data_IF_722516886253
#
_entry.id   IF_722516886253
#
_cell.length_a   1.000
_cell.length_b   1.000
_cell.length_c   1.000
_cell.angle_alpha   90.00
_cell.angle_beta   90.00
_cell.angle_gamma   90.00
#
_symmetry.space_group_name_H-M   'P 1'
#
loop_
_entity.id
_entity.type
_entity.pdbx_description
1 polymer ?
#
# COMPACT_ATOMS: atom_id res chain seq x y z
N UNK A 1 14.00 -44.77 52.24
CA UNK A 1 15.69 -44.22 52.93
C UNK A 1 16.26 -43.53 52.05
N UNK A 2 16.46 -42.45 51.88
CA UNK A 2 16.56 -41.71 53.26
C UNK A 2 15.89 -39.84 53.40
N UNK A 3 16.25 -39.71 54.10
CA UNK A 3 15.55 -38.28 54.24
C UNK A 3 16.40 -37.26 54.27
N UNK A 4 15.39 -35.86 53.98
CA UNK A 4 15.90 -34.29 53.65
C UNK A 4 17.19 -33.69 54.79
N UNK A 5 17.88 -33.47 54.75
CA UNK A 5 18.67 -32.55 55.76
C UNK A 5 17.99 -30.78 55.53
N UNK A 6 17.82 -30.67 56.34
CA UNK A 6 17.32 -29.40 57.03
C UNK A 6 18.34 -28.20 57.65
N UNK A 7 18.38 -27.15 56.65
CA UNK A 7 19.40 -26.36 57.10
C UNK A 7 18.57 -25.02 57.43
N UNK A 8 19.21 -24.41 58.58
CA UNK A 8 18.55 -23.26 59.57
C UNK A 8 19.08 -22.36 58.35
N UNK A 9 17.37 -21.03 59.56
CA UNK A 9 17.89 -19.74 59.07
C UNK A 9 19.59 -18.88 59.43
N UNK A 10 20.07 -18.43 58.95
CA UNK A 10 21.13 -17.42 58.85
C UNK A 10 19.85 -16.13 60.07
N UNK A 11 20.31 -15.94 61.46
CA UNK A 11 19.99 -14.66 61.61
C UNK A 11 20.53 -13.44 61.27
N UNK A 12 20.08 -12.33 60.87
CA UNK A 12 20.35 -10.95 60.79
C UNK A 12 20.79 -10.44 62.06
N UNK A 13 21.78 -9.79 62.01
CA UNK A 13 22.43 -8.80 62.98
C UNK A 13 21.89 -7.47 62.89
N UNK A 14 20.43 -7.25 63.25
CA UNK A 14 20.27 -5.99 63.18
C UNK A 14 21.63 -5.28 64.18
N UNK A 15 22.15 -4.14 63.49
CA UNK A 15 23.19 -2.98 63.38
C UNK A 15 22.43 -2.11 64.32
N UNK A 16 22.87 -2.52 65.45
CA UNK A 16 22.40 -1.24 66.70
C UNK A 16 22.90 0.26 66.57
N UNK A 17 22.17 1.14 65.78
CA UNK A 17 22.85 2.61 65.41
C UNK A 17 22.72 3.42 66.38
N UNK A 18 23.77 3.36 66.86
CA UNK A 18 23.78 4.42 68.19
C UNK A 18 23.90 6.09 68.32
N UNK A 19 23.04 6.27 67.85
CA UNK A 19 22.94 8.03 68.05
C UNK A 19 23.52 8.73 68.98
N UNK A 20 23.96 9.00 68.77
CA UNK A 20 24.96 9.92 69.88
C UNK A 20 24.03 11.17 69.99
N UNK A 21 23.27 10.90 71.35
CA UNK A 21 22.54 12.28 71.90
C UNK A 21 23.40 13.48 72.45
N UNK A 22 24.15 14.02 71.34
CA UNK A 22 24.68 15.12 71.71
C UNK A 22 23.71 16.57 70.94
N UNK A 23 22.32 16.59 71.75
CA UNK A 23 21.46 17.95 71.68
C UNK A 23 22.39 19.23 71.30
N UNK A 24 22.89 19.64 70.55
CA UNK A 24 22.70 20.78 69.85
C UNK A 24 21.83 21.52 69.63
N UNK A 25 21.74 22.41 70.56
CA UNK A 25 20.73 23.63 71.13
C UNK A 25 19.98 24.21 69.80
N UNK A 26 19.17 23.95 68.98
CA UNK A 26 18.76 24.40 67.39
C UNK A 26 17.84 25.50 67.84
N UNK A 27 18.08 26.70 67.85
CA UNK A 27 16.95 27.75 68.05
C UNK A 27 15.94 27.80 67.63
N UNK A 28 14.93 27.80 68.08
CA UNK A 28 13.52 27.72 66.96
C UNK A 28 13.61 28.83 65.74
N UNK A 29 13.12 28.28 64.89
CA UNK A 29 13.30 28.77 63.66
C UNK A 29 12.30 30.55 63.67
N UNK A 30 12.97 31.11 62.78
CA UNK A 30 12.39 32.25 63.43
C UNK A 30 10.83 32.31 62.76
N UNK A 31 10.02 33.45 63.17
CA UNK A 31 8.66 33.31 62.92
C UNK A 31 8.87 33.80 61.88
N UNK A 32 8.16 33.01 60.60
CA UNK A 32 8.01 33.19 59.24
C UNK A 32 7.34 34.62 58.49
N UNK A 33 8.27 35.16 58.33
CA UNK A 33 7.73 36.93 58.34
C UNK A 33 6.14 36.82 57.19
N UNK A 34 5.22 38.05 57.98
CA UNK A 34 3.93 38.33 57.09
C UNK A 34 4.28 37.65 55.38
N UNK A 35 3.49 36.26 55.04
CA UNK A 35 3.82 36.20 53.55
C UNK A 35 2.71 37.25 53.13
N UNK A 36 3.47 38.36 52.27
CA UNK A 36 3.23 39.47 51.89
C UNK A 36 1.98 39.10 50.45
N UNK A 37 1.19 39.26 50.68
CA UNK A 37 0.17 39.38 50.18
C UNK A 37 0.05 40.04 48.33
N UNK A 38 0.07 38.83 47.48
CA UNK A 38 0.12 39.53 46.42
C UNK A 38 -1.33 40.10 46.12
N UNK A 39 -1.18 41.27 46.35
CA UNK A 39 -2.56 42.08 45.99
C UNK A 39 -2.44 43.55 45.47
N UNK A 40 -1.35 43.86 44.73
CA UNK A 40 -1.13 45.20 44.39
C UNK A 40 -1.52 44.98 42.76
N UNK A 41 -2.03 46.09 42.19
CA UNK A 41 -2.52 46.03 40.62
C UNK A 41 -1.48 46.25 39.73
N UNK A 42 0.15 45.92 40.08
CA UNK A 42 0.83 45.50 39.37
C UNK A 42 0.99 44.14 39.43
N UNK A 43 0.36 43.19 40.94
CA UNK A 43 0.38 41.77 40.57
C UNK A 43 -0.46 41.30 39.46
N UNK A 44 -1.49 42.04 39.42
CA UNK A 44 -2.47 41.31 38.62
C UNK A 44 -2.44 41.83 36.96
N UNK A 45 -1.59 42.74 37.18
CA UNK A 45 -1.45 43.02 35.70
C UNK A 45 -0.39 41.88 35.25
N UNK A 46 0.90 41.63 36.36
CA UNK A 46 1.69 40.32 35.64
C UNK A 46 0.92 39.23 35.52
N UNK A 47 0.12 38.97 36.26
CA UNK A 47 -0.91 37.80 36.21
C UNK A 47 -1.84 37.64 35.02
N UNK A 48 -2.42 38.95 34.40
CA UNK A 48 -3.00 38.85 32.63
C UNK A 48 -1.94 38.84 31.44
N UNK A 49 -0.76 39.51 31.99
CA UNK A 49 0.30 39.25 31.03
C UNK A 49 0.98 38.02 30.69
N UNK A 50 0.72 37.38 31.67
CA UNK A 50 1.57 35.58 32.24
C UNK A 50 0.35 35.29 31.30
N UNK A 51 -0.97 35.30 31.44
CA UNK A 51 -2.15 34.48 30.88
C UNK A 51 -2.23 35.04 29.32
N UNK A 52 -2.08 35.81 28.91
CA UNK A 52 -2.27 36.63 27.75
C UNK A 52 -0.94 35.87 26.81
N UNK A 53 0.60 35.64 27.75
CA UNK A 53 1.45 35.35 26.71
C UNK A 53 1.44 33.70 27.01
N UNK A 54 0.72 32.98 27.89
CA UNK A 54 0.50 31.72 27.73
C UNK A 54 -1.06 31.23 26.72
N UNK A 55 -1.84 32.43 26.95
CA UNK A 55 -2.94 31.81 25.92
C UNK A 55 -2.30 32.33 24.35
N UNK A 56 -1.83 33.38 24.19
CA UNK A 56 -1.09 33.36 22.58
C UNK A 56 -0.03 32.13 22.17
N UNK A 57 0.33 31.83 23.14
CA UNK A 57 1.49 30.68 23.19
C UNK A 57 1.01 29.36 22.99
N UNK A 58 0.05 28.79 23.30
CA UNK A 58 -1.01 27.81 23.14
C UNK A 58 -1.61 28.06 22.03
N UNK A 59 -2.56 29.28 21.77
CA UNK A 59 -3.08 29.04 20.25
C UNK A 59 -2.18 29.26 19.35
N UNK A 60 -1.07 29.73 18.87
CA UNK A 60 0.24 29.89 17.96
C UNK A 60 0.76 27.89 18.07
N UNK A 61 0.85 27.77 19.38
CA UNK A 61 1.41 26.07 18.77
C UNK A 61 0.09 25.32 18.68
N UNK A 62 -1.24 25.58 19.22
CA UNK A 62 -2.40 24.80 18.60
C UNK A 62 -2.36 24.70 17.06
N UNK A 63 -2.18 26.44 16.40
CA UNK A 63 -2.85 26.34 14.97
C UNK A 63 -1.29 26.18 14.26
N UNK A 64 -0.20 25.65 14.95
CA UNK A 64 1.05 24.96 14.10
C UNK A 64 0.72 23.61 14.78
N UNK A 65 -0.07 22.76 14.89
CA UNK A 65 -0.09 21.04 15.02
C UNK A 65 -0.50 20.81 14.05
N UNK A 66 -0.38 19.66 14.01
CA UNK A 66 -0.87 18.82 13.23
C UNK A 66 -2.36 18.36 13.30
N UNK A 67 -2.72 18.52 14.85
CA UNK A 67 -4.33 18.52 14.85
C UNK A 67 -5.29 19.88 14.12
N UNK A 68 -5.06 20.60 14.26
CA UNK A 68 -5.35 22.16 13.36
C UNK A 68 -5.76 21.96 12.32
N UNK A 69 -4.31 21.54 11.70
CA UNK A 69 -3.87 21.04 10.62
C UNK A 69 -5.12 19.90 9.62
N UNK A 70 -5.62 19.33 10.11
CA UNK A 70 -6.78 18.04 10.45
C UNK A 70 -8.16 17.90 9.97
N UNK A 71 -8.53 18.14 9.11
CA UNK A 71 -9.86 18.27 9.19
C UNK A 71 -10.48 16.80 8.55
N UNK A 72 -11.30 16.20 9.69
CA UNK A 72 -11.99 14.82 8.78
C UNK A 72 -13.67 14.97 9.12
N UNK A 73 -14.31 15.06 8.36
CA UNK A 73 -15.82 14.81 8.00
C UNK A 73 -15.89 13.50 7.89
N UNK A 74 -17.00 12.96 9.04
CA UNK A 74 -17.76 11.15 8.78
C UNK A 74 -18.53 11.30 8.07
N UNK A 75 -18.50 9.90 7.56
CA UNK A 75 -20.26 9.83 6.44
C UNK A 75 -20.96 9.01 7.83
N UNK A 76 -22.21 8.75 6.90
CA UNK A 76 -23.03 7.59 7.62
C UNK A 76 -22.26 6.31 7.33
N UNK A 77 -23.11 5.38 8.30
CA UNK A 77 -22.63 4.01 8.02
C UNK A 77 -24.15 3.57 7.01
N UNK A 78 -25.04 3.96 6.39
CA UNK A 78 -25.95 3.59 5.85
C UNK A 78 -25.82 3.77 4.18
N UNK A 79 -24.93 2.96 4.02
CA UNK A 79 -24.63 3.07 2.17
C UNK A 79 -25.00 1.58 1.75
N UNK A 80 -25.90 1.75 0.21
CA UNK A 80 -26.01 1.26 -1.16
C UNK A 80 -24.89 0.55 -1.44
N UNK A 81 -24.95 -1.06 -1.82
CA UNK A 81 -23.66 -0.86 -2.96
C UNK A 81 -24.48 -1.39 -4.31
N UNK A 82 -23.97 -0.78 -5.32
CA UNK A 82 -24.24 -1.00 -6.66
C UNK A 82 -24.23 -2.77 -6.76
N UNK A 83 -25.73 -3.77 -7.81
CA UNK A 83 -26.04 -4.67 -7.83
C UNK A 83 -24.76 -5.34 -8.93
N UNK A 84 -24.28 -6.69 -8.62
CA UNK A 84 -23.41 -7.16 -9.68
C UNK A 84 -24.08 -7.05 -10.97
N UNK A 85 -23.25 -7.00 -12.19
CA UNK A 85 -23.64 -6.77 -13.62
C UNK A 85 -24.54 -7.68 -14.03
N UNK A 86 -25.56 -7.94 -14.70
CA UNK A 86 -26.40 -8.87 -15.30
C UNK A 86 -25.28 -9.11 -16.84
N UNK A 87 -24.86 -8.27 -17.42
CA UNK A 87 -24.26 -8.29 -18.75
C UNK A 87 -23.20 -7.13 -19.09
N UNK A 88 -22.88 -7.18 -20.09
CA UNK A 88 -21.49 -6.36 -20.14
C UNK A 88 -22.58 -5.53 -21.19
N UNK A 89 -22.48 -4.30 -21.03
CA UNK A 89 -23.44 -3.38 -22.00
C UNK A 89 -23.17 -2.91 -23.08
N UNK A 90 -23.51 -2.01 -24.09
CA UNK A 90 -23.27 -1.64 -25.60
C UNK A 90 -22.17 -0.40 -25.52
N UNK A 91 -22.70 0.14 -24.05
CA UNK A 91 -22.06 1.52 -23.97
C UNK A 91 -21.85 1.90 -22.68
N UNK A 92 -21.02 2.53 -22.24
CA UNK A 92 -20.28 2.89 -20.65
C UNK A 92 -20.80 4.23 -21.16
N UNK A 93 -21.44 4.69 -20.07
CA UNK A 93 -21.81 6.43 -19.91
C UNK A 93 -21.37 6.75 -18.57
N UNK A 94 -20.52 7.91 -19.06
CA UNK A 94 -20.10 8.66 -17.69
C UNK A 94 -21.09 9.10 -16.87
N UNK A 95 -20.88 9.03 -15.29
CA UNK A 95 -21.86 8.94 -14.56
C UNK A 95 -21.20 10.63 -13.91
N UNK A 96 -20.20 10.34 -13.28
CA UNK A 96 -18.90 11.47 -12.30
C UNK A 96 -17.80 11.28 -13.14
N UNK A 97 -16.93 12.27 -12.68
CA UNK A 97 -15.64 12.35 -12.56
C UNK A 97 -15.07 12.93 -11.32
N UNK A 98 -14.32 12.85 -10.96
CA UNK A 98 -13.38 13.26 -9.72
C UNK A 98 -11.82 13.79 -10.25
N UNK A 99 -11.26 14.40 -9.58
CA UNK A 99 -9.85 14.93 -9.35
C UNK A 99 -9.55 13.72 -8.21
N UNK A 100 -7.86 12.96 -9.23
CA UNK A 100 -7.54 11.91 -8.31
C UNK A 100 -6.10 11.59 -8.52
N UNK A 101 -5.19 12.80 -8.36
CA UNK A 101 -3.66 12.63 -8.89
C UNK A 101 -3.02 11.93 -7.60
N UNK A 102 -3.49 11.42 -6.42
CA UNK A 102 -2.41 10.43 -6.08
C UNK A 102 -2.52 8.72 -5.91
N UNK A 103 -4.03 8.89 -6.71
CA UNK A 103 -4.75 7.29 -7.13
C UNK A 103 -3.65 6.96 -8.76
N UNK A 104 -2.82 5.90 -8.17
CA UNK A 104 -2.16 5.24 -9.73
C UNK A 104 -2.99 4.41 -10.25
N UNK A 105 -3.95 3.68 -9.30
CA UNK A 105 -4.90 2.74 -9.93
C UNK A 105 -6.42 3.09 -9.37
N UNK A 106 -7.52 2.69 -9.70
CA UNK A 106 -8.68 3.48 -9.38
C UNK A 106 -8.81 2.50 -7.75
N UNK A 107 -9.34 3.62 -6.71
CA UNK A 107 -9.47 3.06 -5.05
C UNK A 107 -10.53 3.06 -5.37
N UNK A 108 -10.84 1.54 -5.15
CA UNK A 108 -12.58 1.23 -4.68
C UNK A 108 -12.67 0.37 -3.18
N UNK A 109 -13.02 0.38 -2.80
CA UNK A 109 -13.33 -0.33 -0.90
C UNK A 109 -14.32 -0.51 -0.59
N UNK A 110 -14.80 -1.55 0.20
CA UNK A 110 -16.12 -1.80 0.32
C UNK A 110 -17.21 -1.22 -0.78
N UNK A 111 -18.43 -0.54 -0.15
CA UNK A 111 -19.28 0.21 -1.37
C UNK A 111 -18.63 1.88 -1.47
N UNK A 112 -17.50 2.03 -1.56
CA UNK A 112 -16.68 3.42 -1.58
C UNK A 112 -15.78 3.72 -3.04
N UNK A 113 -16.10 4.31 -3.99
CA UNK A 113 -14.50 4.86 -4.48
C UNK A 113 -13.91 6.32 -3.60
N UNK A 114 -12.79 5.74 -3.86
CA UNK A 114 -11.84 6.64 -2.86
C UNK A 114 -11.56 7.70 -4.07
N UNK A 115 -10.56 8.82 -4.26
CA UNK A 115 -10.03 9.78 -4.64
C UNK A 115 -9.33 10.42 -3.90
N UNK A 116 -7.86 10.67 -4.23
CA UNK A 116 -6.92 11.62 -3.27
C UNK A 116 -6.24 12.54 -4.44
N UNK A 117 -6.21 13.53 -3.88
CA UNK A 117 -5.77 14.56 -4.81
C UNK A 117 -5.17 16.09 -3.65
N UNK A 118 -3.94 16.28 -3.88
CA UNK A 118 -2.85 17.05 -3.30
C UNK A 118 -2.96 16.90 -1.55
N UNK A 119 -3.95 16.86 -0.24
CA UNK A 119 -3.27 16.66 0.39
C UNK A 119 -4.97 15.83 0.97
N UNK A 120 -5.89 15.64 0.54
CA UNK A 120 -6.89 15.18 0.36
C UNK A 120 -7.76 13.78 0.07
N UNK A 121 -8.22 13.26 1.26
CA UNK A 121 -9.00 11.67 0.81
C UNK A 121 -10.04 12.02 0.74
N UNK A 122 -10.93 11.56 -0.34
CA UNK A 122 -12.57 12.03 -0.47
C UNK A 122 -12.76 10.23 -0.81
N UNK A 123 -14.46 9.89 0.35
CA UNK A 123 -14.86 8.92 -0.79
C UNK A 123 -16.35 9.02 -1.27
N UNK A 124 -16.32 8.62 -2.39
CA UNK A 124 -17.68 8.87 -2.79
C UNK A 124 -18.79 7.94 -3.02
N UNK A 125 -19.64 8.22 -3.08
CA UNK A 125 -20.98 7.31 -3.92
C UNK A 125 -20.76 6.74 -5.04
N UNK A 126 -20.92 5.13 -5.20
CA UNK A 126 -19.84 5.16 -6.56
C UNK A 126 -21.11 5.39 -7.90
N UNK A 127 -22.46 5.57 -7.58
CA UNK A 127 -22.72 5.92 -8.61
C UNK A 127 -23.40 7.28 -8.89
N UNK A 128 -23.11 7.62 -7.73
CA UNK A 128 -23.95 9.64 -7.70
C UNK A 128 -22.58 10.43 -7.69
N UNK A 129 -21.19 9.66 -7.54
CA UNK A 129 -20.44 10.63 -7.26
C UNK A 129 -20.34 11.58 -5.74
N UNK A 130 -21.49 11.85 -5.11
CA UNK A 130 -21.57 12.47 -3.89
C UNK A 130 -20.45 12.32 -3.01
N UNK A 131 -19.86 13.50 -2.44
CA UNK A 131 -18.94 13.32 -1.30
C UNK A 131 -19.32 12.77 -0.09
N UNK A 132 -19.39 11.35 0.30
CA UNK A 132 -19.53 10.64 1.89
C UNK A 132 -19.03 10.99 3.06
N UNK A 133 -17.52 11.16 2.46
CA UNK A 133 -16.58 11.90 3.60
C UNK A 133 -15.56 12.36 3.27
N UNK A 134 -14.74 12.85 4.01
CA UNK A 134 -13.32 13.57 3.48
C UNK A 134 -12.55 13.44 4.70
N UNK A 135 -11.24 13.41 4.49
CA UNK A 135 -10.16 13.23 4.89
C UNK A 135 -8.78 14.33 4.97
N UNK A 136 -8.74 15.69 5.46
CA UNK A 136 -8.20 16.59 4.73
C UNK A 136 -6.44 17.19 5.66
N UNK A 137 -5.68 16.96 5.07
CA UNK A 137 -4.13 17.42 6.17
C UNK A 137 -3.24 18.31 5.11
N UNK A 138 -3.88 19.32 5.93
CA UNK A 138 -3.94 21.02 5.20
C UNK A 138 -2.06 21.34 4.71
N UNK A 139 -1.32 20.71 5.97
CA UNK A 139 0.27 21.13 6.09
C UNK A 139 0.70 19.63 5.41
N UNK A 140 0.08 18.54 4.65
CA UNK A 140 0.93 17.49 4.45
C UNK A 140 0.65 17.65 2.78
N UNK A 141 1.63 17.05 1.79
CA UNK A 141 1.08 16.78 1.14
C UNK A 141 0.77 14.93 0.33
N UNK A 142 -0.22 14.70 -0.15
CA UNK A 142 -0.60 12.98 -0.59
C UNK A 142 0.61 12.61 -1.29
N UNK A 143 1.02 11.44 -0.91
CA UNK A 143 1.75 10.96 -1.86
C UNK A 143 1.04 9.69 -2.38
N UNK A 144 0.35 8.91 -1.61
CA UNK A 144 -0.60 7.79 -3.10
C UNK A 144 -2.14 7.65 -1.71
N UNK A 145 -2.24 7.06 -2.28
CA UNK A 145 -3.61 6.31 -1.85
C UNK A 145 -4.37 5.17 -2.29
N UNK A 146 -4.18 3.69 -1.73
CA UNK A 146 -4.77 2.44 -1.88
C UNK A 146 -5.39 2.43 -1.18
N UNK A 147 -5.76 0.61 -1.29
CA UNK A 147 -6.88 0.14 -0.87
C UNK A 147 -6.36 -1.23 -0.31
N UNK A 148 -6.47 -1.55 1.01
CA UNK A 148 -6.10 -2.50 1.84
C UNK A 148 -7.11 -2.94 2.78
N UNK A 149 -7.09 -4.55 3.41
CA UNK A 149 -8.37 -4.84 4.21
C UNK A 149 -9.37 -4.03 4.60
N UNK A 150 -10.05 -3.84 3.76
CA UNK A 150 -11.19 -3.09 3.47
C UNK A 150 -11.78 -1.62 3.89
N UNK A 151 -10.08 -0.87 4.07
CA UNK A 151 -9.88 0.50 4.21
C UNK A 151 -8.88 1.23 3.57
N UNK A 152 -9.29 2.18 3.17
CA UNK A 152 -8.72 3.49 2.25
C UNK A 152 -7.42 3.77 3.18
N UNK A 153 -6.39 3.62 2.39
CA UNK A 153 -4.85 4.08 3.01
C UNK A 153 -4.21 4.88 2.41
N UNK A 154 -4.42 5.95 3.40
CA UNK A 154 -3.41 7.44 2.44
C UNK A 154 -2.02 7.49 3.57
N UNK A 155 -1.43 7.77 2.54
CA UNK A 155 0.08 7.80 2.39
C UNK A 155 0.73 9.47 2.59
N UNK A 156 1.16 10.25 3.23
CA UNK A 156 1.43 11.34 3.28
C UNK A 156 2.96 11.61 3.56
N UNK A 157 3.69 12.68 3.09
CA UNK A 157 4.96 13.17 2.64
C UNK A 157 5.21 13.86 4.20
N UNK A 158 5.97 13.30 4.92
CA UNK A 158 6.57 14.08 6.27
C UNK A 158 7.89 14.66 6.01
N UNK A 159 8.32 15.60 6.10
CA UNK A 159 9.64 16.46 6.22
C UNK A 159 10.31 15.74 4.29
N UNK A 160 10.95 14.71 4.02
CA UNK A 160 11.97 14.59 3.14
C UNK A 160 11.36 13.07 2.39
N UNK A 161 10.48 12.17 2.98
CA UNK A 161 9.72 10.75 2.65
C UNK A 161 8.54 10.90 2.97
N UNK A 162 7.49 10.26 1.90
CA UNK A 162 6.20 9.78 1.84
C UNK A 162 6.00 8.84 3.43
N UNK A 163 6.16 8.79 4.78
CA UNK A 163 6.46 8.53 5.81
C UNK A 163 5.50 8.34 6.76
N UNK A 164 4.25 9.18 6.75
CA UNK A 164 2.72 8.99 7.23
C UNK A 164 1.75 8.13 6.62
N UNK A 165 1.32 7.21 7.03
CA UNK A 165 0.51 5.64 6.61
C UNK A 165 -0.55 6.56 7.54
N UNK A 166 -1.69 6.89 7.14
CA UNK A 166 -3.12 6.74 7.83
C UNK A 166 -4.06 5.58 7.42
N UNK A 167 -4.64 4.74 7.75
CA UNK A 167 -5.84 3.69 7.34
C UNK A 167 -7.38 5.30 7.95
N UNK A 168 -8.25 4.93 6.69
CA UNK A 168 -9.09 5.51 6.68
C UNK A 168 -10.37 4.28 6.77
N UNK A 169 -11.44 4.13 7.70
CA UNK A 169 -12.71 3.21 7.18
C UNK A 169 -13.27 3.49 6.14
N UNK A 170 -13.67 2.50 5.31
CA UNK A 170 -13.80 2.45 3.84
C UNK A 170 -15.75 3.34 3.71
N UNK A 171 -16.07 3.28 4.41
CA UNK A 171 -17.62 3.36 5.00
C UNK A 171 -18.16 4.69 5.45
N UNK A 172 -16.97 5.00 6.83
CA UNK A 172 -17.08 6.34 7.20
C UNK A 172 -15.94 7.18 6.85
N UNK A 173 -14.84 7.52 6.58
CA UNK A 173 -13.65 8.17 6.61
C UNK A 173 -12.97 7.99 7.48
N UNK A 174 -13.74 7.22 9.12
CA UNK A 174 -13.03 7.72 10.20
C UNK A 174 -11.37 6.98 10.27
N UNK A 175 -10.63 7.96 10.53
CA UNK A 175 -9.44 7.56 10.81
C UNK A 175 -9.09 6.48 11.72
N UNK A 176 -8.54 5.06 11.23
CA UNK A 176 -7.72 4.33 12.05
C UNK A 176 -6.73 4.43 12.26
N UNK A 177 -5.86 3.14 12.72
CA UNK A 177 -4.57 2.97 12.81
C UNK A 177 -3.69 3.92 11.58
N UNK A 178 -2.17 4.73 12.59
CA UNK A 178 -1.47 5.57 11.39
C UNK A 178 -0.08 4.92 12.01
N UNK A 179 0.75 5.30 11.29
CA UNK A 179 2.51 4.80 11.38
C UNK A 179 3.09 6.00 10.73
N UNK A 180 4.00 6.46 11.57
CA UNK A 180 5.18 6.79 10.73
C UNK A 180 6.25 5.42 10.12
N UNK A 181 6.91 5.46 8.73
CA UNK A 181 7.20 4.52 8.22
C UNK A 181 8.37 5.47 7.13
N UNK A 182 9.74 4.52 6.80
CA UNK A 182 10.45 5.48 5.81
C UNK A 182 10.37 5.18 4.12
N UNK A 183 9.01 4.95 3.79
CA UNK A 183 9.35 5.06 2.28
C UNK A 183 9.69 6.31 1.72
N UNK A 184 10.00 5.98 0.61
CA UNK A 184 10.25 6.66 -0.04
C UNK A 184 9.59 8.26 -0.89
N UNK A 185 9.87 8.89 -1.35
CA UNK A 185 9.28 9.76 -2.44
C UNK A 185 9.08 8.93 -3.58
N UNK A 186 7.32 9.11 -4.23
CA UNK A 186 6.46 8.42 -5.38
C UNK A 186 6.45 6.87 -5.22
N UNK A 187 6.44 6.64 -3.80
CA UNK A 187 5.96 5.43 -3.53
C UNK A 187 5.14 5.30 -4.27
N UNK A 188 4.35 3.70 -3.88
CA UNK A 188 2.99 3.34 -4.55
C UNK A 188 2.82 2.08 -3.43
N UNK A 189 1.85 1.93 -2.92
CA UNK A 189 1.55 0.36 -2.06
C UNK A 189 0.99 -0.59 -3.21
N UNK A 190 1.70 -1.79 -2.68
CA UNK A 190 1.24 -3.24 -3.38
C UNK A 190 0.46 -3.74 -2.34
N UNK A 191 -0.32 -4.68 -2.61
CA UNK A 191 -0.63 -5.51 -1.69
C UNK A 191 -0.72 -7.13 -2.29
N UNK A 192 -0.72 -7.85 -1.01
CA UNK A 192 -0.47 -9.12 -1.38
C UNK A 192 -1.67 -10.33 -1.49
N UNK A 193 -2.45 -9.07 -0.35
CA UNK A 193 -4.22 -9.58 0.06
C UNK A 193 -3.81 -9.83 1.88
N UNK A 194 -2.87 -10.32 2.16
CA UNK A 194 -2.51 -9.88 3.50
C UNK A 194 -1.60 -8.96 4.02
N UNK A 195 -0.79 -8.51 3.24
CA UNK A 195 0.01 -7.33 4.12
C UNK A 195 0.04 -6.03 2.90
N UNK A 196 0.74 -5.33 3.08
CA UNK A 196 0.78 -4.18 2.16
C UNK A 196 2.23 -3.94 2.28
N UNK A 197 2.87 -3.18 1.03
CA UNK A 197 4.42 -3.05 0.85
C UNK A 197 4.39 -1.72 0.08
N UNK A 198 5.12 -0.93 0.71
CA UNK A 198 5.94 0.68 0.12
C UNK A 198 6.46 0.27 -1.39
N UNK A 199 6.80 0.85 -2.12
CA UNK A 199 7.52 0.64 -3.09
C UNK A 199 8.63 2.18 -3.35
N UNK A 200 9.87 1.88 -3.66
CA UNK A 200 11.07 2.64 -3.54
C UNK A 200 11.90 1.90 -4.10
N UNK A 201 13.16 2.84 -4.57
CA UNK A 201 14.39 2.70 -5.07
C UNK A 201 15.36 2.19 -4.63
N UNK A 202 15.25 1.77 -3.22
CA UNK A 202 16.44 1.27 -2.32
C UNK A 202 15.95 1.03 -0.67
N UNK A 203 14.48 1.01 -0.60
CA UNK A 203 13.49 0.64 0.67
C UNK A 203 12.29 0.20 0.22
N UNK A 204 12.01 -1.07 0.75
CA UNK A 204 10.56 -1.60 1.16
C UNK A 204 10.25 -1.89 2.32
N UNK A 205 9.07 -1.16 3.19
CA UNK A 205 8.62 -1.50 4.11
C UNK A 205 7.55 -2.16 4.23
N UNK A 206 7.15 -3.08 4.48
CA UNK A 206 6.03 -4.19 4.98
C UNK A 206 4.98 -3.98 6.04
N UNK A 207 3.81 -3.77 6.04
CA UNK A 207 3.06 -4.07 7.73
C UNK A 207 1.92 -5.24 7.12
N UNK A 208 1.35 -5.20 8.13
CA UNK A 208 0.55 -5.61 8.67
C UNK A 208 -0.79 -5.04 8.94
N UNK A 209 -2.18 -5.76 9.21
CA UNK A 209 -3.22 -4.98 8.95
C UNK A 209 -3.73 -3.79 9.98
N UNK A 210 -2.32 -3.45 10.85
CA UNK A 210 -2.68 -3.20 12.23
C UNK A 210 -1.25 -2.04 11.71
N UNK A 211 -1.07 -1.68 10.73
CA UNK A 211 0.23 -1.08 10.33
C UNK A 211 1.43 -1.29 11.26
N UNK A 212 1.45 -2.36 12.03
CA UNK A 212 2.94 -3.11 12.86
C UNK A 212 3.46 -3.13 11.73
N UNK A 213 4.77 -2.82 11.08
CA UNK A 213 6.53 -3.71 10.04
C UNK A 213 6.46 -4.72 10.64
N UNK A 214 5.83 -5.72 9.24
CA UNK A 214 6.51 -7.25 9.65
C UNK A 214 8.17 -7.35 9.26
N UNK A 215 8.59 -6.18 7.76
CA UNK A 215 9.72 -6.06 7.33
C UNK A 215 9.96 -5.33 6.57
N UNK A 216 11.50 -4.78 6.64
CA UNK A 216 12.33 -3.73 5.71
C UNK A 216 13.39 -4.82 4.87
N UNK A 217 13.27 -4.42 4.02
CA UNK A 217 14.11 -4.90 2.58
C UNK A 217 15.19 -3.39 2.41
N UNK A 218 16.25 -3.57 2.22
CA UNK A 218 17.28 -2.56 1.58
C UNK A 218 17.79 -1.59 2.26
N UNK A 219 18.22 -0.52 1.88
CA UNK A 219 18.34 0.47 2.77
C UNK A 219 17.73 1.30 4.38
N UNK A 220 18.01 0.61 5.07
CA UNK A 220 17.42 0.96 6.30
C UNK A 220 17.91 2.31 6.84
N UNK A 221 16.94 3.22 7.08
CA UNK A 221 17.92 4.77 7.39
C UNK A 221 18.09 4.83 8.83
N UNK A 222 17.51 4.05 9.74
CA UNK A 222 17.76 3.60 11.18
C UNK A 222 17.58 2.39 11.40
N UNK A 223 18.66 1.50 11.49
CA UNK A 223 18.75 0.62 11.75
C UNK A 223 18.84 0.49 13.63
N UNK A 224 17.74 -0.70 13.69
CA UNK A 224 17.93 -1.02 15.16
C UNK A 224 18.97 -2.13 15.76
N UNK A 225 18.90 -2.96 14.53
CA UNK A 225 19.78 -3.89 14.86
C UNK A 225 20.80 -4.04 13.73
N UNK A 226 22.11 -4.33 13.63
CA UNK A 226 23.31 -3.91 12.60
C UNK A 226 23.44 -5.14 11.80
N UNK A 227 23.65 -5.37 10.54
CA UNK A 227 24.05 -6.32 9.84
C UNK A 227 22.44 -7.43 9.26
N UNK A 228 21.50 -7.16 9.57
CA UNK A 228 20.35 -7.83 9.02
C UNK A 228 20.05 -7.79 7.76
N UNK A 229 20.20 -6.88 7.24
CA UNK A 229 19.70 -6.69 5.74
C UNK A 229 20.65 -7.73 4.93
N UNK A 230 20.32 -8.40 3.83
CA UNK A 230 21.39 -9.42 3.08
C UNK A 230 21.88 -8.41 1.98
N UNK A 231 21.43 -7.28 1.79
CA UNK A 231 22.23 -6.68 0.48
C UNK A 231 22.00 -5.01 0.78
N UNK A 232 23.22 -3.62 0.79
CA UNK A 232 22.60 -2.91 1.14
C UNK A 232 23.11 -2.50 -0.31
N UNK A 233 22.75 -0.83 -0.55
CA UNK A 233 23.56 -0.34 -1.87
C UNK A 233 22.77 -0.40 -2.85
N UNK A 234 21.74 -1.36 -3.05
CA UNK A 234 21.37 -1.53 -4.22
C UNK A 234 20.35 -0.96 -4.62
N UNK A 235 19.96 -0.51 -6.26
CA UNK A 235 18.88 -0.13 -6.48
C UNK A 235 18.29 -1.07 -7.28
N UNK A 236 16.58 -0.13 -6.92
CA UNK A 236 15.82 -1.29 -7.52
C UNK A 236 15.47 -0.73 -8.76
N UNK A 237 15.03 -1.52 -9.59
CA UNK A 237 14.16 -1.37 -11.08
C UNK A 237 12.57 -1.21 -11.01
N UNK A 238 12.27 -2.35 -10.77
CA UNK A 238 11.00 -2.80 -10.32
C UNK A 238 10.70 -3.37 -9.30
N UNK A 239 9.26 -3.45 -9.20
CA UNK A 239 8.70 -4.17 -7.53
C UNK A 239 7.34 -4.83 -7.62
N UNK A 240 7.05 -5.95 -7.35
CA UNK A 240 5.28 -6.43 -7.89
C UNK A 240 5.22 -7.48 -6.52
N UNK A 241 4.22 -6.63 -5.70
CA UNK A 241 3.16 -8.12 -4.84
C UNK A 241 3.09 -8.67 -5.73
N UNK A 242 2.62 -10.26 -4.95
CA UNK A 242 2.18 -11.51 -5.65
C UNK A 242 1.50 -12.16 -3.91
N UNK A 243 0.85 -13.59 -4.25
CA UNK A 243 0.08 -13.90 -3.61
C UNK A 243 0.96 -14.50 -2.12
N UNK A 244 1.06 -13.53 -0.72
CA UNK A 244 2.65 -13.57 0.07
C UNK A 244 3.44 -13.98 -0.61
N UNK A 245 4.16 -13.34 -1.86
CA UNK A 245 5.14 -13.00 -2.16
C UNK A 245 5.40 -11.15 -2.42
N UNK A 246 6.39 -10.75 -2.40
CA UNK A 246 6.98 -9.75 -2.41
C UNK A 246 8.29 -10.13 -3.50
N UNK A 247 8.35 -9.19 -4.91
CA UNK A 247 9.43 -9.64 -5.80
C UNK A 247 10.06 -8.09 -5.84
N UNK A 248 11.58 -8.18 -5.95
CA UNK A 248 12.54 -6.70 -5.67
C UNK A 248 13.28 -7.39 -7.48
N UNK A 249 13.74 -6.66 -7.72
CA UNK A 249 14.56 -6.49 -9.13
C UNK A 249 15.30 -5.30 -8.77
N UNK A 250 17.07 -5.77 -8.94
CA UNK A 250 17.99 -5.48 -8.25
C UNK A 250 18.78 -4.76 -8.77
N UNK A 251 19.83 -4.26 -8.28
CA UNK A 251 21.09 -3.85 -9.11
C UNK A 251 22.03 -3.52 -7.96
N UNK A 252 23.24 -4.64 -7.12
CA UNK A 252 23.90 -4.23 -6.76
C UNK A 252 25.26 -3.63 -7.09
N UNK A 253 26.31 -2.07 -6.29
CA UNK A 253 27.38 -2.01 -7.38
C UNK A 253 28.51 -3.00 -7.21
N UNK A 254 28.34 -4.18 -6.55
CA UNK A 254 29.54 -5.38 -6.53
C UNK A 254 28.84 -6.36 -7.38
N UNK A 255 27.60 -6.51 -8.39
CA UNK A 255 27.42 -7.54 -8.89
C UNK A 255 27.03 -7.05 -10.50
N UNK A 256 27.75 -7.97 -11.54
CA UNK A 256 27.51 -7.62 -13.13
C UNK A 256 26.11 -7.77 -13.43
N UNK A 257 25.19 -8.38 -13.42
CA UNK A 257 23.89 -8.25 -13.38
C UNK A 257 23.11 -7.89 -12.36
N UNK A 258 21.62 -7.78 -12.94
CA UNK A 258 20.23 -7.04 -12.01
C UNK A 258 20.36 -9.27 -10.92
N UNK A 259 19.91 -8.67 -10.07
CA UNK A 259 19.21 -9.64 -9.37
C UNK A 259 17.53 -9.73 -8.82
N UNK A 260 16.82 -11.22 -9.22
CA UNK A 260 15.44 -10.88 -8.69
C UNK A 260 15.95 -11.91 -7.54
N UNK A 261 15.39 -11.38 -6.38
CA UNK A 261 15.10 -11.45 -5.47
C UNK A 261 13.84 -11.50 -4.65
N UNK A 262 13.21 -12.40 -4.36
CA UNK A 262 11.92 -13.10 -3.69
C UNK A 262 11.91 -13.16 -2.46
N UNK A 263 10.68 -12.27 -1.87
CA UNK A 263 10.54 -12.15 -0.12
C UNK A 263 9.04 -13.00 0.20
N UNK A 264 9.06 -13.26 1.29
CA UNK A 264 7.84 -13.41 2.55
C UNK A 264 7.54 -12.05 2.88
N UNK A 265 6.23 -11.22 2.81
CA UNK A 265 5.94 -10.33 3.49
C UNK A 265 6.19 -10.40 4.93
N UNK A 266 5.47 -11.61 5.83
CA UNK A 266 5.29 -11.74 6.76
C UNK A 266 6.21 -11.27 7.58
N UNK A 267 7.83 -11.49 6.87
CA UNK A 267 9.04 -11.24 7.90
C UNK A 267 9.63 -12.04 8.65
N UNK A 268 10.57 -12.89 9.50
CA UNK A 268 10.69 -13.62 10.44
C UNK A 268 10.08 -13.20 11.84
N UNK A 269 9.89 -14.33 12.42
CA UNK A 269 9.08 -14.30 13.71
C UNK A 269 9.71 -12.81 15.24
N UNK A 270 10.78 -12.80 14.74
CA UNK A 270 11.25 -12.08 15.74
C UNK A 270 11.85 -10.70 15.12
N UNK A 271 11.99 -10.23 14.11
CA UNK A 271 12.79 -9.14 13.75
C UNK A 271 12.44 -8.57 12.76
N UNK A 272 11.78 -7.40 12.53
CA UNK A 272 11.62 -6.89 11.24
C UNK A 272 12.56 -6.34 10.43
N UNK A 273 13.71 -6.03 10.69
CA UNK A 273 14.62 -5.42 10.06
C UNK A 273 15.04 -7.16 9.23
N UNK A 274 15.22 -8.17 9.69
CA UNK A 274 15.29 -8.89 8.90
C UNK A 274 14.32 -10.00 7.66
N UNK A 275 14.88 -9.49 6.30
CA UNK A 275 13.89 -10.17 5.93
C UNK A 275 13.53 -11.56 5.22
N UNK A 276 12.45 -11.63 5.17
CA UNK A 276 12.60 -13.31 4.71
C UNK A 276 12.51 -13.54 3.27
N UNK A 277 13.65 -13.61 3.01
CA UNK A 277 14.32 -14.16 1.43
C UNK A 277 13.73 -15.51 1.25
N UNK A 278 13.06 -16.19 0.01
CA UNK A 278 12.82 -17.17 -0.13
C UNK A 278 13.84 -17.50 -1.31
N UNK A 279 14.71 -16.73 -2.36
CA UNK A 279 15.24 -17.22 -3.09
C UNK A 279 15.63 -15.61 -3.86
N UNK A 280 17.69 -15.32 -4.27
CA UNK A 280 17.74 -14.52 -4.93
C UNK A 280 18.74 -14.82 -5.88
N UNK A 281 18.43 -14.89 -6.99
CA UNK A 281 19.35 -14.93 -8.59
C UNK A 281 19.41 -14.45 -9.35
N UNK A 282 20.54 -14.29 -10.07
CA UNK A 282 21.02 -13.47 -10.88
C UNK A 282 20.25 -13.30 -12.49
N UNK A 283 20.10 -12.27 -13.07
CA UNK A 283 19.06 -12.13 -14.29
C UNK A 283 19.97 -11.61 -15.28
N UNK A 284 19.98 -12.28 -16.27
CA UNK A 284 21.26 -11.44 -17.20
C UNK A 284 20.34 -11.07 -18.09
N UNK A 285 20.99 -9.43 -18.19
CA UNK A 285 20.46 -8.87 -18.97
C UNK A 285 19.93 -7.14 -17.96
N UNK A 286 20.12 -6.32 -18.56
CA UNK A 286 19.82 -4.85 -17.99
C UNK A 286 18.02 -4.38 -18.24
N UNK A 287 17.33 -3.56 -17.82
CA UNK A 287 16.23 -3.48 -18.25
C UNK A 287 14.89 -3.88 -17.54
N UNK A 288 14.94 -5.22 -17.01
CA UNK A 288 14.41 -5.91 -16.65
C UNK A 288 12.78 -5.70 -15.71
N UNK A 289 11.81 -6.32 -16.06
CA UNK A 289 9.98 -5.96 -15.45
C UNK A 289 9.72 -7.04 -14.78
N UNK A 290 9.59 -7.06 -13.65
CA UNK A 290 8.70 -8.19 -13.12
C UNK A 290 7.29 -7.78 -13.14
N UNK A 291 6.41 -8.69 -13.72
CA UNK A 291 5.49 -8.95 -14.52
C UNK A 291 4.34 -9.41 -13.89
N UNK A 292 4.54 -10.96 -13.06
CA UNK A 292 3.81 -11.65 -12.61
C UNK A 292 4.61 -12.71 -11.36
N UNK A 293 3.99 -12.15 -10.04
CA UNK A 293 4.43 -13.03 -9.28
C UNK A 293 2.99 -14.03 -8.66
N UNK A 294 3.18 -14.99 -8.92
CA UNK A 294 1.96 -16.73 -8.23
C UNK A 294 2.25 -17.41 -6.98
N UNK A 295 1.72 -18.39 -6.87
CA UNK A 295 2.19 -18.63 -5.53
C UNK A 295 3.34 -20.16 -5.93
N UNK A 296 3.26 -20.41 -7.44
CA UNK A 296 4.18 -21.44 -8.13
C UNK A 296 5.19 -20.94 -8.97
N UNK A 297 5.12 -19.69 -9.24
CA UNK A 297 5.85 -18.71 -11.03
C UNK A 297 5.85 -17.72 -10.44
N UNK A 298 7.10 -17.28 -10.90
CA UNK A 298 7.37 -15.71 -10.97
C UNK A 298 7.83 -15.37 -12.16
N UNK A 299 7.63 -14.38 -13.24
CA UNK A 299 7.96 -13.56 -14.33
C UNK A 299 8.63 -12.86 -14.73
N UNK A 300 10.07 -12.52 -15.28
CA UNK A 300 10.68 -11.11 -15.35
C UNK A 300 10.98 -10.86 -16.99
N UNK A 301 9.95 -9.85 -16.94
CA UNK A 301 9.92 -9.43 -18.94
C UNK A 301 11.61 -8.90 -18.58
N UNK A 302 12.20 -9.26 -20.13
CA UNK A 302 13.97 -8.71 -20.24
C UNK A 302 13.77 -8.29 -21.58
N UNK A 303 14.20 -7.03 -21.52
CA UNK A 303 14.71 -6.38 -23.49
C UNK A 303 15.85 -7.02 -24.04
N UNK A 304 15.89 -7.23 -25.47
CA UNK A 304 16.97 -7.62 -26.43
C UNK A 304 18.13 -8.99 -26.03
N UNK A 305 17.32 -10.21 -26.97
CA UNK A 305 15.76 -10.10 -27.17
C UNK A 305 14.62 -9.88 -26.11
N UNK A 306 13.50 -9.48 -26.72
CA UNK A 306 12.11 -9.59 -25.94
C UNK A 306 11.87 -10.76 -25.39
N UNK A 307 12.03 -11.39 -24.56
CA UNK A 307 11.42 -12.56 -23.60
C UNK A 307 11.25 -12.39 -22.44
N UNK A 308 10.42 -13.40 -21.53
CA UNK A 308 9.96 -13.66 -20.64
C UNK A 308 10.54 -15.05 -20.21
N UNK A 309 10.97 -14.85 -18.69
CA UNK A 309 12.05 -15.31 -17.57
C UNK A 309 11.10 -15.94 -16.80
N UNK A 310 10.86 -16.97 -16.75
CA UNK A 310 9.94 -17.93 -15.62
C UNK A 310 10.91 -18.86 -14.19
N UNK A 311 10.83 -18.29 -13.58
CA UNK A 311 10.78 -19.37 -12.27
C UNK A 311 10.42 -20.13 -11.46
N UNK A 312 10.66 -20.92 -10.47
CA UNK A 312 9.60 -21.42 -9.46
C UNK A 312 9.60 -21.15 -8.59
N UNK A 313 9.04 -21.32 -7.10
CA UNK A 313 9.17 -21.01 -5.81
C UNK A 313 9.91 -21.16 -5.19
N UNK A 314 11.39 -22.04 -6.02
CA UNK A 314 12.67 -22.10 -5.12
C UNK A 314 13.49 -21.48 -6.07
N UNK A 315 13.35 -20.67 -6.86
CA UNK A 315 14.48 -19.64 -7.56
C UNK A 315 15.31 -20.40 -8.56
N UNK A 316 14.66 -21.79 -9.20
CA UNK A 316 14.98 -22.31 -10.42
C UNK A 316 14.50 -21.96 -11.80
N UNK A 317 15.44 -21.57 -12.82
CA UNK A 317 14.63 -21.51 -13.76
C UNK A 317 13.87 -22.22 -14.75
N UNK A 318 12.69 -22.38 -15.14
CA UNK A 318 11.62 -23.14 -15.42
C UNK A 318 12.05 -23.30 -16.79
N UNK A 319 11.56 -22.03 -17.54
CA UNK A 319 11.14 -21.31 -18.58
C UNK A 319 12.12 -20.19 -18.92
N UNK A 320 11.94 -20.08 -20.62
CA UNK A 320 12.42 -18.95 -21.18
C UNK A 320 11.55 -18.73 -22.77
N UNK A 321 10.58 -18.14 -22.49
CA UNK A 321 9.61 -17.76 -23.32
C UNK A 321 10.05 -16.28 -24.29
N UNK A 322 9.88 -16.72 -25.80
CA UNK A 322 10.35 -15.14 -26.84
C UNK A 322 8.67 -14.41 -26.45
N UNK A 323 8.94 -13.51 -26.32
CA UNK A 323 7.79 -12.34 -26.60
C UNK A 323 7.87 -11.75 -27.46
N UNK A 324 7.57 -12.24 -28.67
CA UNK A 324 7.38 -12.35 -30.00
C UNK A 324 6.10 -10.42 -30.37
N UNK A 325 6.81 -9.63 -31.23
CA UNK A 325 6.25 -8.41 -31.35
C UNK A 325 5.77 -8.02 -30.29
N UNK A 326 6.69 -8.02 -29.02
CA UNK A 326 6.06 -7.26 -28.18
C UNK A 326 7.47 -6.44 -27.91
N UNK A 327 7.25 -4.90 -27.62
CA UNK A 327 8.33 -3.94 -27.58
C UNK A 327 8.50 -3.60 -26.23
N UNK A 328 9.56 -3.97 -25.97
CA UNK A 328 9.58 -3.50 -24.19
C UNK A 328 10.44 -2.05 -24.04
N UNK A 329 10.57 -1.42 -24.94
CA UNK A 329 11.05 -0.09 -25.15
C UNK A 329 10.32 0.89 -24.76
N UNK A 330 8.56 0.51 -24.84
CA UNK A 330 7.66 0.92 -24.59
C UNK A 330 6.55 0.37 -23.50
N UNK A 331 7.35 -0.03 -22.88
CA UNK A 331 6.86 -0.34 -21.27
C UNK A 331 7.01 0.38 -20.24
N UNK A 332 6.05 1.04 -19.20
CA UNK A 332 6.19 1.94 -18.34
C UNK A 332 7.09 1.96 -17.51
N UNK A 333 7.89 2.90 -17.89
CA UNK A 333 9.32 3.43 -16.62
C UNK A 333 8.68 3.02 -15.17
N UNK A 334 7.72 2.76 -14.64
CA UNK A 334 7.25 2.54 -12.89
C UNK A 334 7.67 1.26 -12.48
N UNK A 335 7.92 1.89 -11.47
CA UNK A 335 8.70 0.24 -10.47
C UNK A 335 7.65 -0.41 -10.73
N UNK A 336 6.52 0.06 -10.52
CA UNK A 336 5.70 -1.29 -10.02
C UNK A 336 4.73 -1.38 -11.71
N UNK A 337 4.30 -2.53 -12.32
CA UNK A 337 4.38 -2.47 -13.68
C UNK A 337 2.44 -2.81 -13.40
N UNK A 338 1.97 -2.23 -14.58
CA UNK A 338 0.47 -2.61 -14.95
C UNK A 338 -0.07 -4.09 -15.11
N UNK A 339 -0.07 -4.69 -13.89
CA UNK A 339 -0.41 -6.06 -14.03
C UNK A 339 -1.83 -6.11 -13.26
N UNK A 340 -2.51 -7.24 -13.65
CA UNK A 340 -3.86 -7.42 -12.60
C UNK A 340 -4.11 -8.96 -13.06
N UNK A 341 -4.01 -9.71 -11.77
CA UNK A 341 -4.50 -11.21 -11.60
C UNK A 341 -5.62 -11.06 -11.24
N UNK A 342 -6.30 -12.20 -12.04
CA UNK A 342 -8.10 -12.63 -11.47
C UNK A 342 -8.25 -14.03 -11.84
N UNK A 343 -8.90 -14.69 -10.81
CA UNK A 343 -9.33 -15.96 -10.84
C UNK A 343 -10.75 -16.09 -11.33
N UNK A 344 -10.63 -16.93 -12.60
CA UNK A 344 -12.36 -17.40 -13.19
C UNK A 344 -12.66 -19.01 -12.59
N UNK A 345 -13.33 -19.37 -11.77
CA UNK A 345 -14.34 -20.47 -11.20
C UNK A 345 -15.07 -20.76 -12.55
N UNK A 346 -14.72 -22.13 -13.17
CA UNK A 346 -15.56 -22.50 -13.84
C UNK A 346 -16.45 -23.58 -13.09
N UNK A 347 -17.44 -22.90 -12.58
CA UNK A 347 -19.22 -23.56 -12.39
C UNK A 347 -19.47 -24.76 -12.82
N UNK A 348 -20.17 -25.94 -12.49
CA UNK A 348 -20.58 -26.94 -13.51
C UNK A 348 -22.07 -26.86 -14.15
N UNK A 349 -22.22 -25.07 -14.62
CA UNK A 349 -23.37 -24.73 -15.33
C UNK A 349 -23.88 -23.25 -14.90
N UNK A 350 -24.04 -22.49 -16.15
CA UNK A 350 -23.58 -21.83 -17.25
C UNK A 350 -22.27 -20.29 -16.81
N UNK A 351 -22.33 -20.34 -15.50
CA UNK A 351 -21.48 -18.86 -15.14
C UNK A 351 -19.69 -19.48 -14.70
N UNK A 352 -19.07 -18.56 -15.43
CA UNK A 352 -17.61 -18.53 -15.13
C UNK A 352 -17.69 -17.44 -14.39
N UNK A 353 -17.93 -17.47 -12.86
CA UNK A 353 -17.46 -16.44 -11.86
C UNK A 353 -15.81 -16.16 -11.93
N UNK A 354 -15.78 -14.76 -11.97
CA UNK A 354 -14.39 -13.95 -12.00
C UNK A 354 -13.99 -13.00 -11.50
N UNK A 355 -13.39 -12.93 -10.37
CA UNK A 355 -12.96 -12.32 -9.37
C UNK A 355 -11.54 -11.68 -9.47
N UNK A 356 -11.48 -10.31 -9.70
CA UNK A 356 -10.25 -9.25 -9.48
C UNK A 356 -9.40 -9.56 -8.26
N UNK A 357 -7.93 -9.53 -8.51
CA UNK A 357 -7.31 -9.65 -7.57
C UNK A 357 -7.64 -10.76 -6.08
N UNK A 358 -8.65 -11.39 -6.37
CA UNK A 358 -8.84 -12.73 -5.57
C UNK A 358 -7.56 -13.87 -5.21
N UNK A 359 -6.49 -13.09 -4.10
CA UNK A 359 -5.98 -13.63 -3.47
C UNK A 359 -6.20 -14.80 -2.69
N UNK A 360 -7.06 -14.91 -2.26
CA UNK A 360 -7.57 -15.87 -1.00
C UNK A 360 -7.95 -17.15 -0.94
N UNK A 361 -8.21 -17.38 -2.36
CA UNK A 361 -8.88 -18.52 -2.87
C UNK A 361 -7.72 -19.99 -2.96
N UNK A 362 -7.61 -20.50 -2.06
CA UNK A 362 -6.54 -21.80 -1.81
C UNK A 362 -7.43 -23.06 -2.20
N UNK A 363 -8.34 -22.80 -3.00
CA UNK A 363 -8.96 -23.68 -3.01
C UNK A 363 -9.83 -24.26 -4.17
N UNK A 364 -10.20 -23.04 -4.65
CA UNK A 364 -10.72 -22.69 -6.45
C UNK A 364 -10.13 -23.25 -7.47
N UNK A 365 -10.43 -24.27 -8.00
CA UNK A 365 -10.14 -25.15 -9.33
C UNK A 365 -11.03 -23.76 -10.19
N UNK A 366 -10.19 -23.04 -10.84
CA UNK A 366 -10.35 -22.13 -12.10
C UNK A 366 -9.33 -21.81 -12.43
N UNK A 367 -9.37 -21.37 -13.97
CA UNK A 367 -8.68 -20.53 -14.79
C UNK A 367 -7.45 -19.05 -14.40
N UNK A 368 -6.81 -19.54 -13.43
CA UNK A 368 -5.89 -18.11 -13.06
C UNK A 368 -5.75 -17.60 -14.60
N UNK A 369 -5.59 -16.17 -14.24
CA UNK A 369 -5.18 -15.14 -15.32
C UNK A 369 -4.37 -14.28 -15.06
N UNK A 370 -3.28 -14.02 -15.74
CA UNK A 370 -2.31 -12.41 -15.35
C UNK A 370 -2.48 -11.69 -16.79
N UNK A 371 -3.20 -10.45 -16.63
CA UNK A 371 -3.06 -9.53 -17.65
C UNK A 371 -1.55 -8.82 -17.65
N UNK A 372 -1.04 -8.19 -18.18
CA UNK A 372 0.27 -7.17 -18.40
C UNK A 372 -0.07 -6.36 -19.58
N UNK A 373 0.44 -5.44 -19.11
CA UNK A 373 0.27 -3.99 -19.81
C UNK A 373 1.71 -3.43 -20.66
N UNK A 374 2.47 -3.83 -21.97
CA UNK A 374 3.26 -3.24 -22.32
C UNK A 374 3.92 -2.09 -22.45
N UNK A 375 2.73 -1.18 -22.39
CA UNK A 375 2.97 0.18 -23.10
C UNK A 375 1.71 0.53 -23.76
N UNK A 376 1.81 -0.57 -25.16
CA UNK A 376 1.55 -0.68 -26.38
C UNK A 376 0.29 -1.73 -26.53
N UNK A 377 0.35 -2.88 -25.54
CA UNK A 377 -0.14 -4.29 -25.78
C UNK A 377 -0.37 -4.62 -24.15
N UNK A 378 -1.92 -5.50 -24.14
CA UNK A 378 -1.92 -5.96 -23.16
C UNK A 378 -1.68 -7.35 -23.68
N UNK A 379 -0.69 -8.46 -22.62
CA UNK A 379 -0.17 -9.88 -22.63
C UNK A 379 -1.36 -10.68 -21.66
N UNK A 380 -1.98 -11.55 -21.83
CA UNK A 380 -2.60 -12.63 -21.23
C UNK A 380 -1.25 -13.74 -20.64
N UNK A 381 -1.26 -13.99 -19.28
CA UNK A 381 0.01 -15.03 -19.01
C UNK A 381 -1.62 -16.21 -18.71
N UNK A 382 -1.00 -17.19 -18.73
CA UNK A 382 -1.50 -18.67 -17.56
C UNK A 382 -1.19 -18.20 -16.26
N UNK A 383 -2.12 -18.41 -15.30
CA UNK A 383 -1.64 -17.92 -13.65
C UNK A 383 -0.87 -19.31 -13.42
N UNK A 384 -1.06 -20.24 -14.28
CA UNK A 384 -0.21 -21.22 -13.57
C UNK A 384 1.19 -21.74 -14.00
N UNK A 385 1.21 -21.39 -15.54
CA UNK A 385 2.69 -21.88 -16.60
C UNK A 385 3.26 -19.97 -15.96
N UNK A 386 2.48 -19.07 -15.94
CA UNK A 386 3.21 -17.65 -16.92
C UNK A 386 3.49 -17.84 -18.17
N UNK A 387 2.99 -18.90 -19.20
CA UNK A 387 3.19 -18.44 -20.06
C UNK A 387 2.37 -17.88 -20.81
N UNK A 388 2.84 -16.74 -22.09
CA UNK A 388 1.89 -15.96 -22.87
C UNK A 388 0.40 -16.91 -23.42
N UNK A 389 -0.64 -16.65 -23.27
CA UNK A 389 -1.83 -17.74 -23.63
C UNK A 389 -2.38 -16.11 -25.11
N UNK A 390 -2.60 -14.67 -24.90
CA UNK A 390 -3.00 -14.36 -25.91
C UNK A 390 -2.72 -12.67 -25.67
N UNK A 391 -2.94 -12.07 -26.34
CA UNK A 391 -2.42 -10.27 -26.54
C UNK A 391 -4.02 -9.66 -27.38
N UNK A 392 -3.73 -8.38 -26.96
CA UNK A 392 -4.41 -6.84 -27.70
C UNK A 392 -3.81 -6.28 -27.78
N UNK A 393 -3.51 -6.00 -29.25
CA UNK A 393 -3.26 -4.69 -29.50
C UNK A 393 -3.30 -3.25 -29.18
N UNK A 394 -2.64 -2.56 -29.65
CA UNK A 394 -3.51 -0.87 -28.85
C UNK A 394 -4.06 -0.86 -27.56
N UNK A 395 -3.97 -1.57 -26.73
CA UNK A 395 -4.39 -1.36 -25.30
C UNK A 395 -3.89 0.25 -24.62
N UNK A 396 -4.55 0.17 -23.99
CA UNK A 396 -3.85 1.45 -22.91
C UNK A 396 -4.34 0.79 -21.62
N UNK A 397 -3.80 0.01 -21.16
CA UNK A 397 -4.14 -0.62 -19.58
C UNK A 397 -3.89 -2.47 -19.88
N UNK A 398 -4.17 -2.70 -18.37
CA UNK A 398 -4.40 -4.36 -18.31
C UNK A 398 -5.72 -4.80 -18.36
N UNK A 399 -6.67 -4.26 -17.86
CA UNK A 399 -7.90 -4.39 -18.39
C UNK A 399 -8.86 -4.44 -16.40
N UNK A 400 -9.50 -5.10 -17.17
CA UNK A 400 -10.67 -5.86 -15.45
C UNK A 400 -11.64 -6.88 -15.83
N UNK A 401 -12.09 -7.40 -14.74
CA UNK A 401 -12.97 -8.24 -14.98
C UNK A 401 -14.37 -7.50 -14.64
N UNK A 402 -15.73 -7.35 -15.42
CA UNK A 402 -16.86 -7.25 -15.55
C UNK A 402 -17.76 -7.65 -15.91
N UNK A 403 -18.72 -8.32 -15.68
CA UNK A 403 -19.76 -9.31 -15.99
C UNK A 403 -19.13 -10.48 -16.55
N UNK A 404 -18.22 -11.62 -16.00
CA UNK A 404 -17.42 -12.54 -16.08
C UNK A 404 -17.26 -12.56 -18.03
N UNK A 405 -16.46 -10.84 -18.34
CA UNK A 405 -15.96 -11.18 -19.27
C UNK A 405 -14.34 -10.00 -18.97
N UNK A 406 -13.66 -10.29 -19.49
CA UNK A 406 -12.35 -9.26 -19.59
C UNK A 406 -12.74 -8.32 -20.26
N UNK A 407 -12.51 -6.98 -19.67
CA UNK A 407 -13.22 -5.45 -20.68
C UNK A 407 -10.90 -4.97 -20.81
N UNK A 408 -10.87 -4.80 -21.46
CA UNK A 408 -9.64 -4.12 -21.85
C UNK A 408 -9.84 -3.03 -22.84
N UNK A 409 -9.04 -1.69 -22.00
CA UNK A 409 -9.31 -0.42 -22.30
C UNK A 409 -8.26 -0.52 -23.83
N UNK A 410 -9.04 0.01 -25.19
CA UNK A 410 -8.85 0.06 -26.33
C UNK A 410 -9.12 1.48 -27.03
N UNK A 411 -8.32 1.97 -28.15
CA UNK A 411 -9.12 3.04 -28.62
C UNK A 411 -10.40 3.07 -29.21
N UNK A 412 -11.29 4.03 -28.71
CA UNK A 412 -12.83 4.42 -29.16
C UNK A 412 -13.88 3.27 -27.69
N UNK A 413 -13.18 2.66 -26.77
CA UNK A 413 -13.88 1.52 -26.40
C UNK A 413 -12.92 0.40 -25.02
N UNK A 414 -13.95 -0.46 -24.94
CA UNK A 414 -13.41 -1.60 -24.19
C UNK A 414 -13.36 -2.95 -25.44
N UNK A 415 -12.23 -3.53 -25.93
CA UNK A 415 -12.49 -5.06 -26.21
C UNK A 415 -12.57 -6.07 -25.33
N UNK A 416 -13.78 -6.72 -24.79
CA UNK A 416 -14.73 -7.84 -24.51
C UNK A 416 -14.09 -8.54 -24.59
N UNK A 417 -13.14 -9.86 -23.66
CA UNK A 417 -13.19 -10.99 -24.31
C UNK A 417 -13.19 -12.57 -23.12
N UNK A 418 -13.59 -13.73 -23.56
CA UNK A 418 -13.06 -14.25 -22.64
C UNK A 418 -12.14 -14.50 -22.43
N UNK A 419 -12.15 -14.63 -20.60
CA UNK A 419 -10.76 -14.42 -20.26
C UNK A 419 -9.91 -15.46 -20.67
N UNK A 420 -10.33 -17.30 -20.23
CA UNK A 420 -9.43 -17.87 -20.32
C UNK A 420 -8.97 -18.30 -21.91
N UNK A 421 -9.44 -18.11 -23.34
CA UNK A 421 -9.69 -18.06 -24.51
C UNK A 421 -8.81 -17.13 -25.35
N UNK A 422 -9.48 -15.77 -24.74
CA UNK A 422 -9.17 -14.56 -25.22
C UNK A 422 -10.03 -14.48 -26.53
N UNK A 423 -10.68 -15.04 -26.12
CA UNK A 423 -11.88 -15.09 -27.95
C UNK A 423 -12.70 -13.18 -27.48
N UNK A 424 -12.57 -12.62 -29.00
CA UNK A 424 -13.09 -11.22 -28.26
C UNK A 424 -14.83 -11.15 -29.02
N UNK A 425 -15.02 -11.00 -28.38
CA UNK A 425 -16.66 -10.25 -28.16
C UNK A 425 -16.63 -8.97 -29.26
N UNK A 426 -18.07 -8.16 -29.19
CA UNK A 426 -18.06 -6.91 -29.27
C UNK A 426 -17.63 -5.97 -28.72
N UNK A 427 -16.68 -5.07 -29.49
CA UNK A 427 -16.52 -3.86 -28.57
C UNK A 427 -17.40 -3.15 -27.57
N UNK A 428 -16.94 -2.53 -26.32
CA UNK A 428 -18.29 -1.88 -25.56
C UNK A 428 -17.47 -0.35 -25.95
N UNK A 429 -18.32 0.68 -26.26
CA UNK A 429 -18.25 2.08 -26.24
C UNK A 429 -18.13 3.05 -25.35
N UNK A 430 -16.64 3.38 -25.29
CA UNK A 430 -16.72 4.62 -23.86
C UNK A 430 -15.62 6.29 -24.33
N UNK A 431 -16.62 6.93 -24.38
CA UNK A 431 -16.38 8.25 -24.85
C UNK A 431 -15.00 9.28 -23.63
N UNK A 432 -14.12 8.77 -24.26
CA UNK A 432 -13.09 9.16 -23.60
C UNK A 432 -12.51 10.66 -23.52
N UNK A 433 -13.62 11.77 -24.43
CA UNK A 433 -13.09 12.70 -24.94
C UNK A 433 -11.58 13.29 -25.64
N UNK A 434 -10.99 12.03 -25.88
CA UNK A 434 -9.99 12.21 -26.86
C UNK A 434 -8.23 12.44 -25.62
N UNK A 435 -8.39 11.32 -24.70
CA UNK A 435 -7.73 10.94 -23.91
C UNK A 435 -7.20 9.45 -24.28
N UNK A 436 -5.53 9.57 -24.53
CA UNK A 436 -5.35 8.71 -25.15
C UNK A 436 -3.68 8.04 -24.41
N UNK A 437 -3.95 8.21 -23.28
CA UNK A 437 -2.92 7.66 -22.35
C UNK A 437 -3.60 6.67 -21.38
N UNK A 438 -2.40 6.23 -20.50
CA UNK A 438 -2.66 4.59 -20.04
C UNK A 438 -3.85 5.07 -19.14
N UNK A 439 -4.82 3.88 -19.06
CA UNK A 439 -6.39 3.56 -18.51
C UNK A 439 -5.79 2.51 -17.23
N UNK A 440 -6.40 2.46 -16.27
CA UNK A 440 -6.29 2.04 -15.25
C UNK A 440 -7.87 1.38 -14.66
N UNK A 441 -8.51 -0.15 -14.58
CA UNK A 441 -9.81 0.20 -14.64
C UNK A 441 -9.96 -0.95 -13.27
N UNK A 442 -11.24 -0.58 -12.62
CA UNK A 442 -11.61 -1.04 -11.58
C UNK A 442 -13.14 -1.02 -11.40
N UNK A 443 -13.88 -2.38 -10.82
CA UNK A 443 -15.48 -2.35 -10.80
C UNK A 443 -15.39 -2.44 -9.47
N UNK A 444 -17.18 -1.80 -9.32
CA UNK A 444 -17.56 -2.22 -7.81
C UNK A 444 -19.45 -2.03 -8.30
N UNK A 445 -19.86 -3.56 -8.32
CA UNK A 445 -21.06 -4.04 -8.79
C UNK A 445 -20.99 -3.43 -10.38
N UNK A 446 -21.89 -3.33 -10.57
CA UNK A 446 -22.21 -2.58 -12.04
C UNK A 446 -21.49 -0.95 -12.44
N UNK A 447 -20.83 -0.72 -11.61
CA UNK A 447 -20.26 0.25 -12.08
C UNK A 447 -18.34 0.21 -12.23
N UNK A 448 -18.22 1.02 -13.67
CA UNK A 448 -17.18 0.51 -13.92
C UNK A 448 -15.85 2.04 -13.34
N UNK A 449 -15.12 2.02 -13.55
CA UNK A 449 -14.13 2.85 -12.96
C UNK A 449 -12.89 3.08 -13.58
N UNK A 450 -12.68 3.81 -14.35
CA UNK A 450 -11.25 4.61 -14.90
C UNK A 450 -10.23 5.47 -14.31
N UNK A 451 -9.36 5.03 -14.35
CA UNK A 451 -8.14 6.51 -14.22
C UNK A 451 -7.26 6.73 -15.09
N UNK A 452 -7.70 7.80 -15.56
CA UNK A 452 -7.10 8.63 -16.71
C UNK A 452 -6.16 9.85 -16.07
N UNK A 453 -5.07 8.89 -15.90
CA UNK A 453 -3.92 10.30 -15.57
C UNK A 453 -4.58 10.51 -13.94
N UNK A 454 -4.17 12.09 -13.64
CA UNK A 454 -5.11 12.71 -12.49
C UNK A 454 -6.48 12.55 -12.35
N UNK A 455 -7.35 12.07 -12.90
CA UNK A 455 -8.99 11.70 -12.77
C UNK A 455 -9.12 10.29 -12.84
N UNK A 456 -10.53 10.00 -11.91
CA UNK A 456 -11.16 9.31 -11.62
C UNK A 456 -12.41 9.03 -12.28
N UNK A 457 -12.69 8.26 -13.12
CA UNK A 457 -14.03 8.97 -14.22
C UNK A 457 -15.05 7.50 -13.80
N UNK A 458 -16.08 7.14 -13.24
CA UNK A 458 -17.14 6.25 -12.84
C UNK A 458 -18.43 6.45 -14.15
N UNK A 459 -18.70 5.45 -14.91
CA UNK A 459 -19.20 4.63 -15.96
C UNK A 459 -20.38 3.95 -15.19
N UNK A 460 -21.26 3.63 -16.43
CA UNK A 460 -22.47 2.66 -16.23
C UNK A 460 -23.26 2.65 -17.40
#
# INVERSE_FOLDING_TARGET
MESPEESAPVAAEVEEDVLDESAEHVPPPAPAGPRTRFRRKRDYAVVVLIVLLVAGGATLWWRSSDAAATVSETGSTNVTVPPKPGAVPAEFKQLWQALSGSTPDPVVVGPTAVTGDKHTVTGHDPVTGAVRWSYDRTNLDLCTVSAAWGKAMAVYRKTHNCSEVTELDAVTGKRGAQRNGDAELNTQLMSDGTFVSTSGSKLVDTWRSDLVQTQQYGTVTAQVNHDKQPRLNCVYSSELAGPNLLGVLERCPDEQFNRFTVLRPGGTESDAEKPNVLFSVQVPGDGGRIVALTDQREAVALPNPSRLVIWNNTGSQVETVPLNGVDLSATPNTMVQPTVMFTCIQQPQPATDCEPNSWTTTNSIGARVVTWFTGTKTVALSGSTLEPMWTVDGAFGPGTVYADKLLIPVPGGLAVLDPATGVRGPDVKVDRKGYQGQVRLTTLGDVLFEQRGDTLVAMR
#
